data_IF_581142608279
#
_entry.id   IF_581142608279
#
_cell.length_a   1.000
_cell.length_b   1.000
_cell.length_c   1.000
_cell.angle_alpha   90.00
_cell.angle_beta   90.00
_cell.angle_gamma   90.00
#
_symmetry.space_group_name_H-M   'P 1'
#
loop_
_entity.id
_entity.type
_entity.pdbx_description
1 polymer ?
#
# COMPACT_ATOMS: atom_id res chain seq x y z
N UNK A 1 -34.34 -19.83 3.93
CA UNK A 1 -33.77 -18.74 4.42
C UNK A 1 -32.05 -18.34 3.23
N UNK A 2 -32.63 -17.20 2.52
CA UNK A 2 -31.18 -16.70 2.16
C UNK A 2 -30.55 -15.66 2.82
N UNK A 3 -29.14 -15.66 3.11
CA UNK A 3 -28.47 -14.55 3.84
C UNK A 3 -28.66 -13.76 2.70
N UNK A 4 -28.85 -12.55 3.84
CA UNK A 4 -28.81 -11.13 2.67
C UNK A 4 -27.10 -10.93 2.59
N UNK A 5 -27.12 -11.14 1.76
CA UNK A 5 -25.56 -10.39 1.75
C UNK A 5 -25.38 -8.67 2.08
N UNK A 6 -24.47 -8.50 3.28
CA UNK A 6 -24.64 -6.93 3.20
C UNK A 6 -24.12 -7.19 2.62
N UNK A 7 -24.23 -5.53 1.63
CA UNK A 7 -24.04 -4.91 0.49
C UNK A 7 -23.56 -3.92 1.72
N UNK A 8 -21.77 -4.56 1.27
CA UNK A 8 -20.96 -3.35 1.64
C UNK A 8 -21.07 -2.06 1.22
N UNK A 9 -20.51 -1.15 2.48
CA UNK A 9 -20.97 -0.14 2.51
C UNK A 9 -20.01 1.04 1.73
N UNK A 10 -20.09 1.61 0.83
CA UNK A 10 -19.58 1.99 0.04
C UNK A 10 -18.67 3.18 0.72
N UNK A 11 -17.60 3.47 0.66
CA UNK A 11 -16.51 4.50 1.56
C UNK A 11 -16.86 5.70 1.06
N UNK A 12 -17.69 6.55 1.35
CA UNK A 12 -17.90 8.20 0.74
C UNK A 12 -16.64 8.42 0.33
N UNK A 13 -16.95 9.89 -0.28
CA UNK A 13 -15.87 10.53 -1.07
C UNK A 13 -15.12 11.67 0.38
N UNK A 14 -15.66 11.46 1.31
CA UNK A 14 -15.05 12.47 2.23
C UNK A 14 -14.63 11.31 3.16
N UNK A 15 -14.40 10.36 3.29
CA UNK A 15 -13.70 9.36 3.83
C UNK A 15 -12.29 9.33 3.49
N UNK A 16 -12.80 8.75 1.99
CA UNK A 16 -11.70 8.83 1.15
C UNK A 16 -10.58 10.18 0.26
N UNK A 17 -11.25 11.24 0.75
CA UNK A 17 -10.42 12.42 0.62
C UNK A 17 -9.45 12.72 2.31
N UNK A 18 -9.74 12.18 3.44
CA UNK A 18 -9.61 12.23 4.64
C UNK A 18 -8.33 11.07 4.35
N UNK A 19 -8.18 9.89 3.62
CA UNK A 19 -7.32 9.23 3.73
C UNK A 19 -6.39 8.91 2.70
N UNK A 20 -6.56 9.98 1.65
CA UNK A 20 -5.86 10.68 0.97
C UNK A 20 -4.53 11.94 1.58
N UNK A 21 -5.48 12.82 2.36
CA UNK A 21 -4.86 13.75 2.76
C UNK A 21 -4.11 12.59 4.06
N UNK A 22 -4.58 12.78 4.77
CA UNK A 22 -3.40 11.54 6.45
C UNK A 22 -2.48 10.68 5.18
N UNK A 23 -2.45 10.04 4.17
CA UNK A 23 -1.67 9.02 3.77
C UNK A 23 -0.41 9.86 3.28
N UNK A 24 -0.29 11.82 3.32
CA UNK A 24 0.25 12.43 2.20
C UNK A 24 1.12 13.59 3.35
N UNK A 25 0.25 13.80 4.36
CA UNK A 25 0.44 15.17 5.47
C UNK A 25 1.94 14.14 6.18
N UNK A 26 1.95 12.40 6.01
CA UNK A 26 3.45 12.00 6.93
C UNK A 26 4.09 11.71 6.07
N UNK A 27 5.28 11.45 5.97
CA UNK A 27 6.11 10.81 5.29
C UNK A 27 5.75 8.95 5.39
N UNK A 28 5.53 8.95 6.31
CA UNK A 28 5.02 7.43 6.48
C UNK A 28 4.14 7.32 7.49
N UNK A 29 3.20 5.82 7.82
CA UNK A 29 2.17 5.84 8.43
C UNK A 29 3.01 5.28 10.20
N UNK A 30 2.11 6.40 11.38
CA UNK A 30 3.36 5.88 12.43
C UNK A 30 1.93 5.00 13.34
N UNK A 31 2.01 4.45 14.64
CA UNK A 31 2.05 4.33 15.37
C UNK A 31 0.37 5.30 15.68
N UNK A 32 1.42 6.58 16.70
CA UNK A 32 0.44 7.96 16.70
C UNK A 32 -0.48 7.97 15.94
N UNK A 33 -0.32 8.10 14.67
CA UNK A 33 -1.37 8.95 13.80
C UNK A 33 -2.82 7.21 13.21
N UNK A 34 -2.51 6.27 13.30
CA UNK A 34 -3.21 5.17 13.27
C UNK A 34 -4.21 5.10 14.90
N UNK A 35 -3.56 5.38 16.04
CA UNK A 35 -4.09 5.36 17.12
C UNK A 35 -5.25 6.95 17.38
N UNK A 36 -4.57 8.10 16.38
CA UNK A 36 -5.44 8.60 16.40
C UNK A 36 -6.57 8.56 15.49
N UNK A 37 -6.48 7.78 14.21
CA UNK A 37 -7.90 7.52 13.36
C UNK A 37 -8.10 6.39 13.65
N UNK A 38 -8.01 5.44 14.49
CA UNK A 38 -9.13 4.63 15.23
C UNK A 38 -9.76 5.01 15.95
N UNK A 39 -9.16 5.73 17.00
CA UNK A 39 -10.08 6.42 17.68
C UNK A 39 -11.21 7.62 17.81
N UNK A 40 -11.22 8.21 16.63
CA UNK A 40 -11.67 9.53 16.11
C UNK A 40 -12.21 9.12 15.05
N UNK A 41 -11.90 8.46 13.79
CA UNK A 41 -12.35 8.31 12.57
C UNK A 41 -11.68 9.20 11.67
N UNK A 42 -10.94 8.75 10.50
CA UNK A 42 -10.38 9.52 9.38
C UNK A 42 -10.68 10.89 9.02
N UNK A 43 -11.66 10.93 8.84
CA UNK A 43 -12.50 12.50 8.45
C UNK A 43 -11.81 13.61 10.13
N UNK A 44 -12.39 12.98 11.31
CA UNK A 44 -12.12 13.78 12.42
C UNK A 44 -10.82 14.03 12.35
N UNK A 45 -10.10 13.12 12.17
CA UNK A 45 -8.27 12.63 12.47
C UNK A 45 -7.70 13.97 11.23
N UNK A 46 -8.31 14.41 10.29
CA UNK A 46 -7.65 14.92 9.43
C UNK A 46 -8.25 16.74 10.22
N UNK A 47 -9.40 16.90 10.22
CA UNK A 47 -9.47 18.03 10.94
C UNK A 47 -8.77 18.40 12.40
N UNK A 48 -8.20 17.93 13.28
CA UNK A 48 -7.56 17.80 14.33
C UNK A 48 -6.23 17.85 13.76
N UNK A 49 -5.67 17.55 12.78
CA UNK A 49 -4.43 17.57 12.33
C UNK A 49 -4.22 19.48 11.41
N UNK A 50 -5.44 19.43 10.89
CA UNK A 50 -5.34 21.11 9.83
C UNK A 50 -5.30 21.95 10.79
N UNK A 51 -5.97 21.85 12.26
CA UNK A 51 -6.46 22.59 13.00
C UNK A 51 -5.29 22.63 14.20
N UNK A 52 -4.35 21.92 13.79
CA UNK A 52 -2.84 21.81 14.89
C UNK A 52 -3.01 21.24 16.50
N UNK A 53 -4.38 20.61 16.89
CA UNK A 53 -4.70 19.36 17.97
C UNK A 53 -4.74 18.19 18.11
N UNK A 54 -4.09 18.00 16.62
CA UNK A 54 -3.69 15.98 17.02
C UNK A 54 -3.20 15.88 17.77
N UNK A 55 -2.38 16.41 19.17
CA UNK A 55 -1.78 16.00 19.84
C UNK A 55 0.47 16.44 19.61
N UNK A 56 1.19 16.67 20.17
CA UNK A 56 2.38 16.90 20.18
C UNK A 56 3.44 15.93 19.32
N UNK A 57 2.74 15.02 19.49
CA UNK A 57 3.49 13.36 18.45
C UNK A 57 2.68 13.45 17.46
N UNK A 58 2.03 14.08 16.82
CA UNK A 58 1.50 13.41 15.17
C UNK A 58 1.63 15.04 14.81
N UNK A 59 1.22 16.08 15.72
CA UNK A 59 1.57 17.19 15.42
C UNK A 59 3.21 17.79 14.67
N UNK A 60 4.22 17.43 15.07
CA UNK A 60 5.37 17.10 15.09
C UNK A 60 5.67 16.35 13.58
N UNK A 61 4.78 15.52 13.20
CA UNK A 61 4.67 14.71 11.77
C UNK A 61 4.22 15.54 10.82
N UNK A 62 3.58 16.15 11.18
CA UNK A 62 2.72 16.78 10.09
C UNK A 62 2.43 17.96 10.10
N UNK A 63 3.20 18.63 10.57
CA UNK A 63 3.34 20.30 10.82
C UNK A 63 3.17 20.76 9.54
N UNK A 64 4.48 20.56 9.25
CA UNK A 64 5.67 20.75 7.74
C UNK A 64 4.77 21.08 6.63
N UNK A 65 3.47 20.26 6.16
CA UNK A 65 2.42 19.40 5.47
C UNK A 65 1.33 20.04 5.43
N UNK A 66 0.52 20.02 7.01
CA UNK A 66 -0.52 19.83 7.35
C UNK A 66 -1.42 20.73 5.98
N UNK A 67 -1.36 22.17 5.99
CA UNK A 67 -1.80 22.99 5.15
C UNK A 67 -1.63 23.38 3.76
N UNK A 68 -0.53 22.29 3.06
CA UNK A 68 0.06 21.73 1.78
C UNK A 68 -0.39 20.97 0.83
N UNK A 69 -1.11 20.31 1.59
CA UNK A 69 -1.60 18.61 1.40
C UNK A 69 -3.65 19.02 0.96
N UNK A 70 -3.93 18.94 -0.15
CA UNK A 70 -5.48 18.74 0.06
C UNK A 70 -5.79 17.48 -0.78
N UNK A 71 -6.59 16.56 0.28
CA UNK A 71 -7.08 15.27 -0.42
C UNK A 71 -7.47 15.24 -1.27
N UNK A 72 -8.64 16.31 -1.98
CA UNK A 72 -9.26 15.98 -2.96
C UNK A 72 -8.17 15.93 -4.01
N UNK A 73 -7.53 17.27 -4.47
CA UNK A 73 -6.43 17.34 -5.04
C UNK A 73 -5.73 15.98 -5.60
N UNK A 74 -5.49 15.68 -4.59
CA UNK A 74 -4.67 14.24 -4.61
C UNK A 74 -5.60 12.69 -5.66
N UNK A 75 -6.99 12.83 -5.34
CA UNK A 75 -7.89 12.45 -5.62
C UNK A 75 -7.95 12.67 -7.16
N UNK A 76 -8.15 13.56 -7.32
CA UNK A 76 -8.34 14.28 -8.57
C UNK A 76 -7.37 14.19 -9.79
N UNK A 77 -6.38 14.52 -9.38
CA UNK A 77 -4.77 14.10 -9.62
C UNK A 77 -4.61 12.44 -10.08
N UNK A 78 -4.72 11.89 -9.29
CA UNK A 78 -5.10 10.47 -9.45
C UNK A 78 -5.56 9.84 -10.51
N UNK A 79 -6.79 10.55 -10.67
CA UNK A 79 -8.14 9.52 -11.52
C UNK A 79 -7.25 10.26 -12.73
N UNK A 80 -6.76 11.14 -13.18
CA UNK A 80 -6.04 11.90 -14.51
C UNK A 80 -5.09 10.75 -15.31
N UNK A 81 -4.76 10.04 -14.48
CA UNK A 81 -3.55 8.78 -14.29
C UNK A 81 -4.16 7.47 -14.54
N UNK A 82 -5.41 7.66 -14.52
CA UNK A 82 -6.44 6.30 -14.14
C UNK A 82 -6.14 5.08 -12.78
N UNK A 83 -5.32 6.34 -11.86
CA UNK A 83 -5.42 5.78 -10.97
C UNK A 83 -6.44 5.54 -9.76
N UNK A 84 -6.16 4.71 -9.17
CA UNK A 84 -7.48 4.94 -7.42
C UNK A 84 -7.20 5.17 -6.29
N UNK A 85 -7.40 5.81 -4.96
CA UNK A 85 -7.34 5.49 -3.79
C UNK A 85 -8.05 4.52 -3.32
N UNK A 86 -7.70 3.45 -2.33
CA UNK A 86 -8.41 2.12 -2.49
C UNK A 86 -7.84 2.49 -0.88
N UNK A 87 -8.79 2.29 0.26
CA UNK A 87 -8.69 2.79 2.08
C UNK A 87 -9.34 1.72 2.77
N UNK A 88 -9.32 1.71 3.72
CA UNK A 88 -10.14 0.51 4.66
C UNK A 88 -11.37 0.58 4.91
N UNK A 89 -12.17 -0.42 4.89
CA UNK A 89 -13.33 -0.51 4.46
C UNK A 89 -13.83 -0.51 2.67
N UNK A 90 -13.01 -0.42 1.92
CA UNK A 90 -13.32 -0.71 0.49
C UNK A 90 -13.63 -2.20 0.27
N UNK A 91 -14.38 -2.32 -0.70
CA UNK A 91 -14.74 -3.58 -0.78
C UNK A 91 -13.62 -4.11 -2.08
N UNK A 92 -12.40 -3.58 -2.55
CA UNK A 92 -11.45 -3.70 -2.95
C UNK A 92 -9.95 -3.58 -1.78
N UNK A 93 -10.63 -3.10 -0.87
CA UNK A 93 -9.11 -3.25 0.34
C UNK A 93 -8.68 -4.58 0.53
N UNK A 94 -7.06 -5.09 0.43
CA UNK A 94 -6.74 -6.23 1.14
C UNK A 94 -6.45 -6.47 2.08
N UNK A 95 -7.26 -6.06 2.86
CA UNK A 95 -7.38 -6.49 4.75
C UNK A 95 -6.57 -7.74 5.19
N UNK A 96 -6.82 -9.09 4.45
CA UNK A 96 -6.30 -10.10 4.57
C UNK A 96 -4.34 -10.33 4.61
N UNK A 97 -4.43 -9.73 3.23
CA UNK A 97 -3.25 -9.29 2.79
C UNK A 97 -1.67 -8.58 3.56
N UNK A 98 -2.69 -7.46 4.17
CA UNK A 98 -1.77 -6.21 5.02
C UNK A 98 -2.12 -6.72 6.76
N UNK A 99 -2.99 -7.74 7.28
CA UNK A 99 -3.07 -8.48 8.42
C UNK A 99 -2.03 -8.65 9.52
N UNK A 100 -0.83 -9.10 8.74
CA UNK A 100 0.53 -9.11 9.29
C UNK A 100 1.11 -7.95 9.62
N UNK A 101 1.28 -6.96 9.03
CA UNK A 101 1.30 -5.85 9.23
C UNK A 101 0.23 -5.27 10.43
N UNK A 102 -0.75 -5.38 10.67
CA UNK A 102 -1.37 -4.94 11.55
C UNK A 102 -1.20 -5.38 13.12
N UNK A 103 -0.33 -7.31 13.62
CA UNK A 103 -0.36 -7.38 14.49
C UNK A 103 0.52 -6.70 15.50
N UNK A 104 0.08 -7.18 17.13
CA UNK A 104 0.40 -6.34 18.26
C UNK A 104 2.33 -6.36 18.06
N UNK A 105 2.92 -5.52 18.40
CA UNK A 105 4.22 -5.73 18.50
C UNK A 105 4.83 -6.50 20.08
N UNK A 106 4.68 -7.84 19.34
CA UNK A 106 5.03 -8.77 20.50
C UNK A 106 6.22 -8.01 20.94
N UNK A 107 7.07 -8.41 22.01
CA UNK A 107 7.98 -8.00 22.70
C UNK A 107 8.97 -7.75 21.66
N UNK A 108 9.80 -6.50 21.43
CA UNK A 108 11.35 -6.66 20.86
C UNK A 108 12.19 -7.42 21.59
N UNK A 109 13.05 -8.36 20.63
CA UNK A 109 13.51 -9.14 21.36
C UNK A 109 14.77 -8.40 21.04
N UNK A 110 15.27 -7.90 22.53
CA UNK A 110 16.88 -6.96 22.77
C UNK A 110 17.38 -7.95 21.98
N UNK A 111 18.11 -7.12 20.53
CA UNK A 111 19.72 -8.04 19.88
C UNK A 111 19.43 -7.79 18.47
N UNK A 112 18.15 -7.81 18.01
CA UNK A 112 18.52 -7.39 16.16
C UNK A 112 18.25 -6.40 16.11
N UNK A 113 19.40 -5.62 15.43
CA UNK A 113 19.42 -3.97 14.83
C UNK A 113 18.01 -3.74 14.17
N UNK A 114 17.25 -2.68 14.74
CA UNK A 114 15.69 -3.04 14.87
C UNK A 114 15.23 -2.47 13.12
N UNK A 115 14.65 -3.43 12.52
CA UNK A 115 14.20 -3.67 11.25
C UNK A 115 13.04 -2.72 11.90
N UNK A 116 12.37 -1.50 11.37
CA UNK A 116 11.19 -0.59 11.49
C UNK A 116 10.17 -1.18 11.62
N UNK A 117 9.39 -1.85 12.51
CA UNK A 117 8.12 -2.64 12.29
C UNK A 117 7.47 -2.05 11.41
N UNK A 118 6.82 -2.69 10.14
CA UNK A 118 6.16 -1.92 8.90
C UNK A 118 4.94 -1.91 10.01
N UNK A 119 4.08 -0.88 9.52
CA UNK A 119 2.69 -0.44 9.70
C UNK A 119 1.68 -0.96 8.19
N UNK A 120 0.45 -0.98 8.54
CA UNK A 120 -0.30 -1.18 7.49
C UNK A 120 0.00 0.50 6.71
N UNK A 121 -0.52 0.30 5.40
CA UNK A 121 -0.96 1.78 4.69
C UNK A 121 -1.76 2.62 5.81
N UNK A 122 -2.27 4.06 5.04
CA UNK A 122 -3.23 4.12 5.31
C UNK A 122 -4.14 4.21 4.13
N UNK A 123 -3.94 3.56 3.10
CA UNK A 123 -4.40 3.28 1.53
C UNK A 123 -3.31 3.22 0.75
N UNK A 124 -3.92 2.23 -0.55
CA UNK A 124 -3.24 2.22 -1.66
C UNK A 124 -3.89 2.61 -2.83
N UNK A 125 -2.51 3.65 -3.29
CA UNK A 125 -3.08 4.20 -4.75
C UNK A 125 -2.72 2.65 -5.83
N UNK A 126 -3.92 2.62 -6.30
CA UNK A 126 -3.87 1.60 -7.36
C UNK A 126 -4.30 2.05 -8.81
N UNK A 127 -3.27 1.62 -9.20
CA UNK A 127 -3.24 1.74 -11.15
C UNK A 127 -3.55 0.65 -11.56
N UNK A 128 -4.02 0.28 -12.66
CA UNK A 128 -4.32 -1.22 -13.18
C UNK A 128 -5.66 -1.64 -12.89
N UNK A 129 -6.29 -2.83 -13.83
CA UNK A 129 -7.54 -3.28 -13.93
C UNK A 129 -7.75 -4.11 -13.16
N UNK A 130 -6.73 -5.17 -12.55
CA UNK A 130 -6.69 -6.13 -11.20
C UNK A 130 -7.82 -5.75 -10.45
N UNK A 131 -8.46 -6.43 -9.63
CA UNK A 131 -9.03 -6.46 -8.85
C UNK A 131 -7.58 -6.93 -7.19
N UNK A 132 -7.50 -5.52 -6.53
CA UNK A 132 -6.09 -5.70 -5.59
C UNK A 132 -6.48 -7.17 -4.57
N UNK A 133 -7.68 -7.34 -4.09
CA UNK A 133 -7.91 -8.68 -3.30
C UNK A 133 -7.69 -9.59 -3.96
N UNK A 134 -7.77 -10.04 -5.12
CA UNK A 134 -8.07 -11.09 -5.31
C UNK A 134 -6.57 -11.40 -5.92
N UNK A 135 -6.23 -10.42 -6.43
CA UNK A 135 -4.59 -10.65 -6.73
C UNK A 135 -3.59 -10.80 -5.77
N UNK A 136 -3.42 -10.08 -4.57
CA UNK A 136 -2.65 -10.03 -3.63
C UNK A 136 -3.06 -11.10 -2.36
N UNK A 137 -4.48 -11.53 -2.72
CA UNK A 137 -4.61 -12.75 -2.07
C UNK A 137 -3.80 -14.19 -2.76
N UNK A 138 -3.45 -14.12 -3.34
CA UNK A 138 -2.49 -15.71 -4.12
C UNK A 138 -1.71 -14.96 -4.53
N UNK A 139 -0.65 -14.11 -4.03
CA UNK A 139 0.69 -13.60 -4.35
C UNK A 139 1.81 -14.25 -3.82
N UNK A 140 3.13 -14.08 -4.20
CA UNK A 140 4.36 -14.33 -3.88
C UNK A 140 5.38 -13.11 -4.60
N UNK A 141 6.02 -12.39 -3.13
CA UNK A 141 7.24 -11.82 -3.27
C UNK A 141 8.46 -12.11 -3.69
N UNK A 142 8.85 -11.26 -5.13
CA UNK A 142 9.96 -11.79 -5.95
C UNK A 142 10.58 -10.26 -5.65
N UNK A 143 11.96 -10.38 -4.85
CA UNK A 143 12.79 -9.28 -4.32
C UNK A 143 14.48 -9.50 -4.29
N UNK A 144 14.79 -8.57 -4.71
CA UNK A 144 16.65 -8.57 -4.37
C UNK A 144 17.76 -7.64 -5.27
N UNK A 145 18.91 -8.25 -5.47
CA UNK A 145 20.04 -7.14 -5.74
C UNK A 145 19.51 -6.55 -7.08
N UNK A 146 20.00 -5.15 -6.83
CA UNK A 146 20.03 -3.97 -8.23
C UNK A 146 21.15 -4.68 -9.25
N UNK A 147 21.99 -5.31 -9.01
CA UNK A 147 22.92 -5.70 -9.69
C UNK A 147 23.26 -7.37 -9.76
N UNK A 148 22.26 -8.06 -10.64
CA UNK A 148 22.26 -9.41 -10.28
C UNK A 148 23.23 -10.29 -11.33
N UNK A 149 23.65 -11.49 -10.97
CA UNK A 149 24.58 -11.99 -11.51
C UNK A 149 23.69 -12.72 -13.04
N UNK A 150 24.20 -13.22 -14.00
CA UNK A 150 23.17 -13.52 -14.87
C UNK A 150 22.63 -14.67 -14.38
N UNK A 151 23.31 -16.22 -13.31
CA UNK A 151 22.52 -16.81 -12.75
C UNK A 151 21.30 -16.38 -11.91
N UNK A 152 21.58 -15.49 -11.11
CA UNK A 152 20.95 -14.52 -10.47
C UNK A 152 19.50 -14.44 -11.16
N UNK A 153 19.32 -13.91 -12.47
CA UNK A 153 18.54 -13.11 -13.15
C UNK A 153 17.66 -14.89 -13.67
N UNK A 154 18.60 -16.13 -14.39
CA UNK A 154 18.05 -16.67 -14.98
C UNK A 154 16.91 -18.12 -14.02
N UNK A 155 17.59 -17.88 -12.48
CA UNK A 155 16.58 -17.71 -11.37
C UNK A 155 15.55 -17.45 -10.96
N UNK A 156 15.62 -16.20 -10.91
CA UNK A 156 14.34 -15.42 -11.19
C UNK A 156 13.36 -15.32 -12.09
N UNK A 157 13.81 -15.26 -13.41
CA UNK A 157 12.91 -15.83 -14.32
C UNK A 157 12.28 -17.67 -14.16
N UNK A 158 12.96 -18.36 -13.91
CA UNK A 158 12.45 -19.59 -13.75
C UNK A 158 11.37 -19.65 -12.65
N UNK A 159 11.80 -18.85 -11.30
CA UNK A 159 10.66 -18.73 -10.39
C UNK A 159 9.50 -17.96 -10.57
N UNK A 160 9.99 -16.53 -11.51
CA UNK A 160 8.58 -16.22 -11.59
C UNK A 160 7.51 -16.89 -12.54
N UNK A 161 8.34 -17.44 -13.95
CA UNK A 161 7.73 -18.52 -14.41
C UNK A 161 6.93 -19.11 -14.02
N UNK A 162 7.72 -20.07 -13.07
CA UNK A 162 6.77 -20.87 -12.05
C UNK A 162 5.75 -20.78 -11.35
N UNK A 163 5.53 -20.04 -10.62
CA UNK A 163 4.84 -19.47 -9.39
C UNK A 163 3.48 -18.61 -10.13
N UNK A 164 3.58 -18.05 -11.77
CA UNK A 164 3.13 -17.84 -12.42
C UNK A 164 1.93 -18.97 -13.04
N UNK A 165 3.18 -19.82 -13.76
CA UNK A 165 2.36 -21.26 -14.54
C UNK A 165 1.37 -21.72 -13.23
N UNK A 166 1.43 -21.73 -11.73
CA UNK A 166 0.65 -22.44 -10.69
C UNK A 166 -0.58 -20.96 -10.20
N UNK A 167 -0.65 -19.97 -10.78
CA UNK A 167 -2.16 -18.90 -11.18
C UNK A 167 -1.31 -18.01 -9.94
N UNK A 168 -0.12 -17.64 -9.09
CA UNK A 168 0.22 -16.99 -8.41
C UNK A 168 0.86 -15.39 -8.55
N UNK A 169 0.25 -14.48 -8.32
CA UNK A 169 0.32 -13.14 -8.78
C UNK A 169 1.84 -12.87 -8.37
N UNK A 170 3.02 -12.23 -8.74
CA UNK A 170 4.29 -11.85 -8.56
C UNK A 170 4.16 -10.32 -8.03
N UNK A 171 4.84 -10.33 -6.73
CA UNK A 171 4.77 -8.40 -6.22
C UNK A 171 6.47 -8.27 -6.38
N UNK A 172 6.48 -7.59 -6.87
CA UNK A 172 8.06 -6.59 -6.46
C UNK A 172 8.07 -5.26 -6.81
N UNK A 173 9.24 -4.84 -6.63
CA UNK A 173 9.11 -3.54 -6.31
C UNK A 173 9.80 -2.81 -8.25
N UNK A 174 9.88 -1.02 -8.04
CA UNK A 174 10.59 -1.18 -9.40
C UNK A 174 11.73 -1.16 -9.57
N UNK A 175 12.68 -2.04 -8.96
CA UNK A 175 14.07 -1.55 -9.00
C UNK A 175 14.56 -2.31 -10.33
N UNK A 176 15.98 -1.90 -10.73
CA UNK A 176 16.80 -2.36 -11.97
C UNK A 176 17.33 -3.57 -11.22
N UNK A 177 17.27 -5.04 -11.95
CA UNK A 177 17.59 -6.18 -11.46
C UNK A 177 16.55 -7.26 -11.27
N UNK A 178 16.57 -7.81 -10.20
CA UNK A 178 15.93 -8.81 -9.65
C UNK A 178 14.54 -8.84 -9.89
N UNK A 179 14.21 -7.32 -9.41
CA UNK A 179 12.68 -7.10 -9.64
C UNK A 179 12.29 -6.53 -11.17
N UNK A 180 12.90 -6.24 -11.90
CA UNK A 180 13.16 -6.10 -13.31
C UNK A 180 12.81 -7.65 -13.87
N UNK A 181 13.40 -8.34 -13.55
CA UNK A 181 13.87 -9.97 -14.03
C UNK A 181 12.54 -10.60 -13.84
N UNK A 182 11.78 -10.49 -12.78
CA UNK A 182 10.36 -11.08 -11.99
C UNK A 182 9.71 -10.57 -13.08
N UNK A 183 9.28 -9.04 -12.92
CA UNK A 183 8.33 -8.95 -13.69
C UNK A 183 8.30 -9.45 -15.68
N UNK A 184 9.18 -9.34 -15.96
CA UNK A 184 9.44 -9.44 -17.36
C UNK A 184 9.29 -10.77 -17.66
N UNK A 185 9.88 -11.61 -16.40
CA UNK A 185 9.72 -13.31 -16.57
C UNK A 185 8.22 -13.55 -16.68
N UNK A 186 7.17 -12.96 -15.76
CA UNK A 186 5.71 -13.04 -15.64
C UNK A 186 4.77 -12.86 -16.46
N UNK A 187 5.50 -11.55 -17.23
CA UNK A 187 4.94 -10.91 -18.37
C UNK A 187 4.78 -11.63 -19.38
N UNK A 188 6.08 -12.53 -19.51
CA UNK A 188 6.66 -13.05 -21.17
C UNK A 188 6.12 -14.21 -21.21
N UNK A 189 5.20 -14.86 -19.70
CA UNK A 189 4.14 -16.22 -19.34
C UNK A 189 2.78 -15.66 -19.48
N UNK A 190 2.75 -14.25 -20.01
CA UNK A 190 1.26 -13.65 -19.79
C UNK A 190 0.67 -13.87 -18.15
N UNK A 191 1.41 -13.63 -17.39
CA UNK A 191 0.91 -14.14 -16.21
C UNK A 191 0.46 -12.42 -15.36
N UNK A 192 0.02 -12.31 -14.26
CA UNK A 192 -0.21 -11.24 -13.47
C UNK A 192 1.08 -10.96 -12.22
N UNK A 193 1.31 -9.56 -12.49
CA UNK A 193 2.50 -8.81 -11.29
C UNK A 193 2.33 -7.67 -11.04
N UNK A 194 2.75 -7.68 -9.97
CA UNK A 194 2.24 -6.36 -9.01
C UNK A 194 3.64 -5.24 -8.77
N UNK A 195 3.29 -4.31 -9.26
CA UNK A 195 5.00 -3.53 -8.95
C UNK A 195 4.52 -2.30 -7.68
N UNK A 196 5.12 -2.70 -6.69
CA UNK A 196 5.06 -1.69 -5.90
C UNK A 196 6.20 -0.38 -5.73
N UNK A 197 5.55 0.64 -5.49
CA UNK A 197 6.74 2.06 -6.02
C UNK A 197 6.52 2.53 -4.84
N UNK A 198 8.09 3.12 -4.18
CA UNK A 198 8.13 4.12 -3.51
C UNK A 198 7.78 5.47 -4.08
N UNK A 199 7.68 5.85 -5.24
CA UNK A 199 6.99 7.07 -5.99
C UNK A 199 5.86 7.08 -5.94
N UNK A 200 4.92 8.29 -6.92
CA UNK A 200 4.08 8.64 -6.58
C UNK A 200 3.51 7.53 -8.47
N UNK A 201 2.38 7.06 -8.30
CA UNK A 201 1.50 6.34 -9.74
C UNK A 201 2.22 6.90 -10.81
N UNK A 202 1.51 8.30 -11.04
CA UNK A 202 1.84 8.94 -11.92
C UNK A 202 3.29 9.04 -12.72
N UNK A 203 4.43 8.71 -11.66
CA UNK A 203 5.86 8.59 -11.87
C UNK A 203 6.43 6.83 -11.97
N UNK A 204 6.30 6.41 -13.15
CA UNK A 204 6.87 5.28 -13.30
C UNK A 204 8.32 5.43 -13.39
N UNK A 205 9.26 4.83 -13.17
CA UNK A 205 10.94 5.04 -13.29
C UNK A 205 11.21 4.72 -14.63
#
# INVERSE_FOLDING_TARGET
>A
MPVEREQGSVVSSEVRAAYAYLGAVTERPTAQLWDLVDSVGPVRARELIRAGRAGDAVGAQTEARRELVDGNRLLEAAHEVDARLIVPGDPGWPGFALEPLDRPRGRRRAGTGGVPTALRPLGLWWRGPADPVRVLGRSVALVGTRAPTPYGRAVTADLGAGVSAEGFTVVSGGAFGIDAAAHRAVLGVRGTTIAVLAGGVDRLY
#
